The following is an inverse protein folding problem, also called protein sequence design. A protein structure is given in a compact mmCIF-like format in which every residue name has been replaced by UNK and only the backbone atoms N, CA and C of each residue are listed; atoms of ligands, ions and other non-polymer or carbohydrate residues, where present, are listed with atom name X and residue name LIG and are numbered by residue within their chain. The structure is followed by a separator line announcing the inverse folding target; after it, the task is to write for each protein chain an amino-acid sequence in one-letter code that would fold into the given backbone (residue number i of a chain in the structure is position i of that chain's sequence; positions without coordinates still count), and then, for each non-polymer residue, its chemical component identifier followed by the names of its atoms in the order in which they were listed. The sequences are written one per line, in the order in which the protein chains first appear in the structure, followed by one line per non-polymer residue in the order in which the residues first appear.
data_IF_910335729087
#
_entry.id   IF_910335729087
#
_cell.length_a   1.000
_cell.length_b   1.000
_cell.length_c   1.000
_cell.angle_alpha   90.00
_cell.angle_beta   90.00
_cell.angle_gamma   90.00
#
_symmetry.space_group_name_H-M   'P 1'
#
loop_
_entity.id
_entity.type
_entity.pdbx_description
1 polymer ?
#
# COMPACT_ATOMS: atom_id res chain seq x y z
N UNK A 1 12.71 -2.96 11.09
CA UNK A 1 11.87 -2.06 11.39
C UNK A 1 12.52 -0.65 11.66
N UNK A 2 14.23 -0.42 12.86
CA UNK A 2 13.97 0.54 12.71
C UNK A 2 14.70 1.65 11.97
N UNK A 3 14.45 0.71 10.47
CA UNK A 3 15.97 1.46 9.16
C UNK A 3 13.89 2.12 8.92
N UNK A 4 13.05 1.42 8.94
CA UNK A 4 12.27 1.41 7.89
C UNK A 4 11.42 2.79 8.98
N UNK A 5 11.71 2.99 10.19
CA UNK A 5 11.15 3.74 11.56
C UNK A 5 11.65 5.65 10.90
N UNK A 6 12.95 5.12 10.48
CA UNK A 6 13.74 6.24 10.13
C UNK A 6 13.73 6.98 8.62
N UNK A 7 12.39 6.60 8.09
CA UNK A 7 11.92 7.02 6.80
C UNK A 7 13.05 6.50 5.67
N UNK A 8 14.00 5.74 5.75
CA UNK A 8 15.41 5.36 5.02
C UNK A 8 14.56 4.81 3.56
N UNK A 9 13.49 4.32 3.25
CA UNK A 9 12.80 3.61 2.41
C UNK A 9 12.39 5.06 1.72
N UNK A 10 12.26 6.02 2.10
CA UNK A 10 11.03 7.25 1.65
C UNK A 10 12.15 7.88 0.96
N UNK A 11 13.60 7.90 1.42
CA UNK A 11 14.91 8.42 1.02
C UNK A 11 15.43 8.09 0.04
N UNK A 12 15.43 6.63 0.08
CA UNK A 12 15.90 5.63 -1.28
C UNK A 12 14.97 5.42 -2.51
N UNK A 13 13.31 6.23 -2.07
CA UNK A 13 12.84 6.17 -2.99
C UNK A 13 11.85 4.32 -3.31
N UNK A 14 12.37 3.72 -2.03
CA UNK A 14 12.36 2.53 -2.05
C UNK A 14 10.15 2.11 -1.73
N UNK A 15 10.21 1.06 -2.97
CA UNK A 15 8.65 0.74 -1.83
C UNK A 15 8.72 -0.36 -0.84
N UNK A 16 7.44 -0.25 -0.09
CA UNK A 16 7.23 -1.58 1.10
C UNK A 16 6.18 -2.42 0.83
N UNK A 17 6.65 -3.66 0.71
CA UNK A 17 5.73 -4.73 0.46
C UNK A 17 4.97 -5.13 1.59
N UNK A 18 4.37 -5.45 2.47
CA UNK A 18 3.40 -6.15 3.80
C UNK A 18 2.48 -7.13 3.22
N UNK A 19 3.36 -8.33 3.62
CA UNK A 19 2.20 -9.25 2.93
C UNK A 19 2.09 -9.95 4.61
N UNK A 20 1.20 -11.26 4.64
CA UNK A 20 1.16 -11.91 5.78
C UNK A 20 -0.60 -11.76 5.72
N UNK A 21 -1.00 -13.27 6.78
CA UNK A 21 -2.38 -13.42 6.61
C UNK A 21 -3.57 -12.31 7.31
N UNK A 22 -4.96 -12.84 7.77
CA UNK A 22 -5.86 -11.47 7.87
C UNK A 22 -5.75 -11.68 8.89
N UNK A 23 -5.77 -10.55 9.79
CA UNK A 23 -5.55 -10.05 10.98
C UNK A 23 -4.51 -9.77 11.70
N UNK A 24 -3.08 -10.34 11.15
CA UNK A 24 -1.95 -9.87 11.99
C UNK A 24 -1.02 -8.88 12.04
N UNK A 25 -2.10 -7.76 11.21
CA UNK A 25 -1.50 -6.46 11.75
C UNK A 25 -0.87 -5.73 10.68
N UNK A 26 -0.89 -6.13 9.43
CA UNK A 26 -0.61 -5.64 8.20
C UNK A 26 -0.92 -4.50 8.02
N UNK A 27 -1.86 -3.57 8.14
CA UNK A 27 -2.72 -2.20 7.60
C UNK A 27 -2.21 -1.64 9.00
N UNK A 28 -2.08 -2.19 9.91
CA UNK A 28 -1.70 -1.05 11.78
C UNK A 28 -0.52 -0.61 11.41
N UNK A 29 0.43 -1.63 10.90
CA UNK A 29 2.40 -1.22 10.85
C UNK A 29 2.02 -0.42 9.38
N UNK A 30 1.56 -0.54 8.58
CA UNK A 30 1.31 0.62 7.73
C UNK A 30 0.83 1.53 7.61
N UNK A 31 0.04 1.80 8.29
CA UNK A 31 -0.84 3.23 9.00
C UNK A 31 0.31 3.85 10.22
N UNK A 32 1.06 2.87 11.25
CA UNK A 32 2.17 3.32 11.82
C UNK A 32 3.37 3.99 11.20
N UNK A 33 3.55 3.18 9.93
CA UNK A 33 4.63 3.94 9.03
C UNK A 33 4.18 4.91 8.23
N UNK A 34 3.33 5.25 8.22
CA UNK A 34 2.83 6.55 7.30
C UNK A 34 2.42 7.31 8.33
N UNK A 35 1.98 7.54 9.78
CA UNK A 35 2.01 8.01 10.47
C UNK A 35 3.54 8.51 10.78
N UNK A 36 4.23 7.88 11.23
CA UNK A 36 6.01 8.18 11.35
C UNK A 36 6.36 9.02 9.95
N UNK A 37 5.94 8.51 9.17
CA UNK A 37 6.20 9.79 7.97
C UNK A 37 5.69 10.66 7.73
N UNK A 38 4.30 11.04 8.38
CA UNK A 38 3.84 12.69 8.57
C UNK A 38 4.62 13.48 9.68
N UNK A 39 4.66 12.79 10.72
CA UNK A 39 5.76 13.17 11.67
C UNK A 39 6.99 13.74 11.00
N UNK A 40 7.78 13.12 9.91
CA UNK A 40 8.65 13.57 9.58
C UNK A 40 8.62 14.39 8.58
N UNK A 41 7.14 15.18 8.08
CA UNK A 41 6.88 16.19 7.32
C UNK A 41 6.84 15.47 6.10
N UNK A 42 6.96 14.29 5.54
CA UNK A 42 6.44 13.68 4.23
C UNK A 42 5.02 13.68 4.16
N UNK A 43 4.78 13.90 2.50
CA UNK A 43 3.16 14.16 2.39
C UNK A 43 2.50 12.33 2.23
N UNK A 44 1.33 11.94 2.85
CA UNK A 44 1.35 10.90 2.86
C UNK A 44 -0.47 10.77 2.77
N UNK A 45 -1.18 9.42 1.36
CA UNK A 45 -2.27 9.05 1.32
C UNK A 45 -2.42 7.89 1.76
N UNK A 46 -3.63 7.50 2.19
CA UNK A 46 -3.59 6.00 2.68
C UNK A 46 -5.00 6.02 1.76
N UNK A 47 -5.23 4.97 0.66
CA UNK A 47 -6.01 4.28 0.22
C UNK A 47 -6.33 2.92 -0.01
N UNK A 48 -7.42 2.36 -0.33
CA UNK A 48 -7.89 1.41 -0.25
C UNK A 48 -7.63 0.85 -1.52
N UNK A 49 -7.02 -0.14 -2.11
CA UNK A 49 -7.04 -0.32 -3.58
C UNK A 49 -8.21 -0.05 -4.33
N UNK A 50 -8.81 -1.20 -4.10
CA UNK A 50 -10.56 -1.17 -4.83
C UNK A 50 -10.94 -0.10 -5.34
N UNK A 51 -11.46 0.71 -4.07
CA UNK A 51 -11.75 2.24 -4.06
C UNK A 51 -10.96 3.29 -4.78
N UNK A 52 -9.70 2.81 -4.63
CA UNK A 52 -8.74 4.12 -5.49
C UNK A 52 -8.85 3.58 -6.92
N UNK A 53 -9.05 2.89 -7.45
CA UNK A 53 -9.30 2.00 -8.72
C UNK A 53 -10.78 2.66 -9.41
N UNK A 54 -11.97 2.27 -8.48
CA UNK A 54 -13.47 2.71 -8.64
C UNK A 54 -13.31 4.44 -9.04
N UNK A 55 -12.70 5.13 -8.21
CA UNK A 55 -12.28 6.65 -8.29
C UNK A 55 -11.79 6.72 -9.72
N UNK A 56 -10.96 6.02 -10.10
CA UNK A 56 -10.17 6.10 -11.45
C UNK A 56 -11.03 6.13 -12.73
N UNK A 57 -11.65 5.05 -12.12
CA UNK A 57 -12.93 4.37 -13.54
C UNK A 57 -13.90 5.61 -13.38
N UNK A 58 -14.52 6.11 -12.49
CA UNK A 58 -15.19 7.21 -12.29
C UNK A 58 -14.48 8.59 -12.74
N UNK A 59 -13.05 8.64 -12.51
CA UNK A 59 -12.39 10.07 -13.08
C UNK A 59 -11.90 9.88 -14.53
N UNK A 60 -12.31 8.62 -15.07
CA UNK A 60 -12.40 8.84 -16.91
C UNK A 60 -13.68 8.78 -17.31
N UNK A 61 -14.70 8.91 -16.28
CA UNK A 61 -15.80 9.33 -16.60
C UNK A 61 -16.37 10.97 -17.05
N UNK A 62 -15.85 11.66 -15.94
CA UNK A 62 -16.08 12.64 -15.91
C UNK A 62 -14.74 13.69 -16.19
N UNK A 63 -13.69 13.10 -16.68
CA UNK A 63 -12.71 13.94 -16.94
C UNK A 63 -11.50 14.41 -16.15
N UNK A 64 -11.73 13.70 -14.42
CA UNK A 64 -11.06 13.91 -13.79
C UNK A 64 -9.68 13.34 -13.57
N UNK A 65 -9.62 12.34 -14.41
CA UNK A 65 -8.98 11.04 -13.94
C UNK A 65 -7.37 11.44 -13.99
N UNK A 66 -6.85 12.32 -15.13
CA UNK A 66 -6.12 13.09 -15.38
C UNK A 66 -4.69 13.67 -13.89
N UNK A 67 -6.32 14.72 -13.23
CA UNK A 67 -5.85 15.18 -12.30
C UNK A 67 -5.72 14.29 -11.39
N UNK A 68 -6.50 13.32 -10.78
CA UNK A 68 -6.02 12.73 -9.78
C UNK A 68 -4.64 12.33 -9.95
N UNK A 69 -4.41 11.38 -11.26
CA UNK A 69 -2.98 10.77 -11.06
C UNK A 69 -2.28 11.53 -10.72
N UNK A 70 -2.16 13.03 -11.01
CA UNK A 70 -1.12 14.08 -10.54
C UNK A 70 -1.43 14.40 -9.40
N UNK A 71 -2.45 14.49 -8.54
CA UNK A 71 -2.36 14.39 -7.27
C UNK A 71 -1.81 13.36 -6.61
N UNK A 72 -2.03 11.78 -6.86
CA UNK A 72 -1.39 10.88 -6.25
C UNK A 72 0.28 11.00 -6.75
N UNK A 73 0.97 11.47 -7.98
CA UNK A 73 1.80 11.31 -8.12
C UNK A 73 2.86 12.59 -7.15
N UNK A 74 2.27 13.13 -6.73
CA UNK A 74 2.79 14.49 -5.72
C UNK A 74 2.79 13.68 -4.36
N UNK A 75 2.78 12.76 -4.03
CA UNK A 75 2.55 12.26 -2.57
C UNK A 75 4.09 11.46 -2.69
N UNK A 76 4.37 11.75 -1.74
CA UNK A 76 5.81 10.65 -1.23
C UNK A 76 5.55 9.76 -0.34
N UNK A 77 4.39 9.51 0.30
CA UNK A 77 4.21 8.23 0.69
C UNK A 77 2.76 7.79 0.17
N UNK A 78 2.36 7.05 -0.79
CA UNK A 78 0.77 5.94 -1.02
C UNK A 78 1.12 5.28 -0.50
N UNK A 79 0.33 4.78 0.20
CA UNK A 79 -0.16 3.32 0.65
C UNK A 79 -1.40 2.80 0.19
N UNK A 80 -1.26 1.65 -0.57
CA UNK A 80 -1.90 1.38 -1.06
C UNK A 80 -2.36 -0.45 -0.26
N UNK A 81 -3.71 -0.15 0.33
CA UNK A 81 -4.22 -1.56 1.54
C UNK A 81 -5.36 -2.31 0.59
N UNK A 82 -5.00 -3.66 1.24
CA UNK A 82 -6.04 -4.38 0.07
C UNK A 82 -5.75 -4.94 -0.82
N UNK A 83 -4.45 -4.93 -1.50
CA UNK A 83 -4.59 -5.23 -3.08
C UNK A 83 -4.72 -6.87 -3.32
N UNK A 84 -5.18 -7.42 -3.67
CA UNK A 84 -5.87 -9.06 -3.82
C UNK A 84 -7.09 -9.08 -3.76
N UNK A 85 -7.52 -8.48 -2.87
CA UNK A 85 -9.25 -9.02 -2.32
C UNK A 85 -9.90 -9.73 -3.40
N UNK A 86 -9.59 -8.97 -4.78
CA UNK A 86 -10.40 -9.67 -5.90
C UNK A 86 -9.63 -9.35 -6.99
N UNK A 87 -10.02 -9.94 -8.17
CA UNK A 87 -9.01 -10.16 -9.03
C UNK A 87 -8.96 -9.00 -10.13
N UNK A 88 -7.98 -8.27 -10.14
CA UNK A 88 -8.15 -7.06 -11.31
C UNK A 88 -8.18 -7.11 -12.52
N UNK A 89 -9.56 -6.25 -12.84
CA UNK A 89 -9.80 -6.44 -14.73
C UNK A 89 -9.05 -5.55 -15.32
N UNK A 90 -8.67 -5.80 -16.77
CA UNK A 90 -8.29 -4.99 -17.24
C UNK A 90 -7.66 -3.72 -17.20
N UNK A 91 -8.96 -3.03 -16.64
CA UNK A 91 -8.70 -1.04 -16.95
C UNK A 91 -8.48 -1.29 -15.70
N UNK A 92 -8.33 -1.94 -14.33
CA UNK A 92 -7.85 -1.89 -13.32
C UNK A 92 -6.26 -1.81 -13.50
N UNK A 93 -5.49 -2.78 -13.65
CA UNK A 93 -4.24 -3.17 -13.95
C UNK A 93 -3.90 -2.22 -14.70
N UNK A 94 -4.65 -1.30 -16.02
CA UNK A 94 -4.01 -0.11 -16.41
C UNK A 94 -3.75 0.75 -15.54
N UNK A 95 -4.99 0.92 -14.88
CA UNK A 95 -4.72 2.26 -13.57
C UNK A 95 -3.55 2.12 -12.80
N UNK A 96 -3.83 0.98 -12.45
CA UNK A 96 -2.41 0.52 -11.64
C UNK A 96 -1.13 0.86 -12.04
N UNK A 97 -1.04 0.69 -13.27
CA UNK A 97 0.21 0.53 -14.53
C UNK A 97 0.76 1.94 -14.19
N UNK A 98 -0.29 2.92 -14.48
CA UNK A 98 0.17 4.46 -14.94
C UNK A 98 0.07 5.37 -13.16
N UNK A 99 -0.17 4.78 -12.01
CA UNK A 99 0.65 5.31 -10.94
C UNK A 99 1.84 4.38 -10.22
N UNK A 100 1.87 3.38 -10.13
CA UNK A 100 3.19 2.48 -10.36
C UNK A 100 4.30 3.52 -11.08
N UNK A 101 4.30 3.25 -12.63
CA UNK A 101 4.60 3.91 -13.65
C UNK A 101 5.30 5.04 -13.17
N UNK A 102 4.23 6.24 -12.76
CA UNK A 102 4.98 7.59 -12.11
C UNK A 102 4.99 7.96 -11.13
N UNK A 103 5.23 6.81 -10.17
CA UNK A 103 6.26 6.56 -8.43
C UNK A 103 7.47 5.99 -8.79
N UNK A 104 7.76 4.89 -10.11
CA UNK A 104 8.36 4.40 -9.91
C UNK A 104 10.03 5.52 -9.88
N UNK A 105 11.04 5.34 -9.05
CA UNK A 105 12.37 5.63 -8.67
C UNK A 105 11.76 7.14 -7.80
N UNK A 106 10.35 7.34 -7.99
CA UNK A 106 10.19 9.07 -8.01
C UNK A 106 9.72 9.62 -6.38
N UNK A 107 8.72 8.50 -6.18
CA UNK A 107 8.57 7.94 -4.78
C UNK A 107 8.18 6.71 -4.07
N UNK A 108 7.71 7.28 -2.71
CA UNK A 108 7.29 5.29 -2.13
C UNK A 108 6.21 5.12 -1.99
N UNK A 109 6.09 3.63 -2.62
CA UNK A 109 4.83 3.29 -2.18
C UNK A 109 4.70 1.98 -1.27
N UNK A 110 3.89 2.00 -0.13
CA UNK A 110 3.23 0.80 0.63
C UNK A 110 2.29 -0.07 -0.10
N UNK A 111 2.37 -1.16 -0.36
CA UNK A 111 1.57 -1.74 -0.57
C UNK A 111 1.29 -3.04 0.48
N UNK A 112 -0.24 -3.36 1.14
CA UNK A 112 -0.55 -3.91 1.92
C UNK A 112 -0.81 -5.38 1.25
N UNK A 113 -1.21 -6.38 1.28
CA UNK A 113 -1.55 -7.85 0.50
C UNK A 113 -1.79 -8.68 1.74
N UNK A 114 -2.70 -9.65 1.68
CA UNK A 114 -3.30 -11.04 2.08
C UNK A 114 -2.28 -11.79 1.55
N UNK A 115 -2.09 -11.72 0.20
CA UNK A 115 -1.36 -12.45 -0.84
C UNK A 115 0.05 -12.72 -0.36
N UNK A 116 0.77 -13.51 -0.59
CA UNK A 116 2.19 -13.77 -0.85
C UNK A 116 2.60 -12.93 -2.33
N UNK A 117 3.94 -12.18 -2.37
CA UNK A 117 4.13 -11.41 -3.54
C UNK A 117 4.09 -12.17 -4.97
N UNK A 118 4.70 -13.68 -5.00
CA UNK A 118 4.88 -13.92 -5.50
C UNK A 118 3.27 -15.02 -6.63
N UNK A 119 2.42 -14.80 -5.50
CA UNK A 119 0.82 -15.15 -6.29
C UNK A 119 0.53 -13.47 -6.81
N UNK A 120 1.16 -12.40 -6.87
CA UNK A 120 0.37 -11.17 -7.26
C UNK A 120 0.12 -10.96 -8.75
N UNK A 121 1.06 -11.75 -9.26
CA UNK A 121 0.92 -11.93 -10.83
C UNK A 121 -0.18 -13.12 -11.10
N UNK A 122 -0.62 -13.93 -10.41
CA UNK A 122 -1.63 -14.09 -10.62
C UNK A 122 -3.55 -13.64 -10.26
N UNK A 123 -3.42 -12.49 -9.62
CA UNK A 123 -4.21 -11.30 -9.32
C UNK A 123 -4.73 -10.36 -10.69
N UNK A 124 -4.16 -10.35 -11.48
CA UNK A 124 -3.73 -9.54 -13.06
C UNK A 124 -4.47 -10.59 -14.17
N UNK A 125 -5.65 -9.82 -14.73
CA UNK A 125 -6.06 -10.60 -15.96
C UNK A 125 -4.81 -10.68 -16.77
N UNK A 126 -4.08 -9.53 -17.14
CA UNK A 126 -3.47 -9.21 -18.03
C UNK A 126 -1.72 -9.55 -17.52
N UNK A 127 -1.18 -10.96 -18.12
CA UNK A 127 -0.21 -11.29 -18.09
C UNK A 127 1.09 -10.09 -18.35
N UNK A 128 1.05 -9.57 -19.29
CA UNK A 128 1.72 -8.54 -19.44
C UNK A 128 2.17 -6.83 -18.75
N UNK A 129 0.69 -6.47 -18.54
CA UNK A 129 0.55 -5.54 -17.38
C UNK A 129 0.70 -6.14 -15.96
N UNK A 130 0.86 -7.12 -15.81
CA UNK A 130 1.43 -7.50 -14.42
C UNK A 130 2.84 -7.62 -13.94
N UNK A 131 3.70 -7.96 -15.49
CA UNK A 131 4.94 -8.17 -14.98
C UNK A 131 5.69 -6.59 -14.97
N UNK A 132 5.03 -5.52 -16.02
CA UNK A 132 5.28 -4.17 -15.87
C UNK A 132 5.03 -3.50 -14.30
N UNK A 133 4.01 -4.02 -13.92
CA UNK A 133 3.54 -3.47 -12.22
C UNK A 133 4.13 -3.74 -11.30
N UNK A 134 4.78 -5.34 -11.48
CA UNK A 134 4.96 -6.20 -10.51
C UNK A 134 6.83 -5.51 -10.55
N UNK A 135 7.43 -5.66 -11.68
CA UNK A 135 8.78 -4.83 -12.14
C UNK A 135 9.07 -3.51 -11.36
N UNK A 136 8.25 -2.61 -11.33
CA UNK A 136 8.40 -1.40 -10.51
C UNK A 136 7.77 -1.53 -8.93
N UNK A 137 6.70 -2.27 -8.99
CA UNK A 137 6.57 -2.27 -7.60
C UNK A 137 7.53 -2.84 -6.56
N UNK A 138 7.79 -4.73 -7.13
CA UNK A 138 9.12 -5.31 -6.41
C UNK A 138 10.46 -4.76 -6.64
N UNK A 139 11.02 -4.73 -7.43
CA UNK A 139 12.11 -4.28 -7.80
C UNK A 139 13.34 -3.75 -7.22
N UNK A 140 12.69 -2.33 -7.33
CA UNK A 140 13.60 -1.77 -5.53
C UNK A 140 11.91 -1.89 -4.37
N UNK A 141 12.22 -2.53 -3.75
CA UNK A 141 11.30 -2.93 -2.44
C UNK A 141 11.91 -3.50 -1.57
N UNK A 142 11.34 -2.84 -0.37
CA UNK A 142 11.60 -3.88 1.13
C UNK A 142 10.24 -4.49 1.19
N UNK A 143 10.91 -6.04 1.59
CA UNK A 143 9.69 -6.89 1.94
C UNK A 143 9.43 -7.12 3.61
N UNK A 144 8.07 -7.06 4.17
CA UNK A 144 7.88 -6.99 5.42
C UNK A 144 6.77 -8.19 5.67
N UNK A 145 7.32 -9.31 5.53
CA UNK A 145 6.35 -11.19 5.75
C UNK A 145 5.63 -10.94 7.58
N UNK A 146 4.80 -10.54 7.52
CA UNK A 146 3.90 -10.81 8.63
C UNK A 146 3.08 -12.73 8.91
N UNK A 147 3.71 -12.91 10.19
CA UNK A 147 3.08 -14.33 10.49
C UNK A 147 2.06 -14.13 11.83
N UNK A 148 1.81 -15.32 11.73
CA UNK A 148 0.60 -15.50 13.60
C UNK A 148 -0.58 -14.98 13.48
N UNK A 149 -1.37 -15.57 14.43
CA UNK A 149 -2.87 -15.07 14.10
C UNK A 149 -2.92 -13.97 14.06
N UNK A 150 -4.53 -13.53 13.65
CA UNK A 150 -5.00 -12.96 14.14
C UNK A 150 -5.41 -11.87 14.77
N UNK A 151 -4.83 -10.57 15.68
CA UNK A 151 -4.80 -9.81 17.00
C UNK A 151 -6.02 -9.60 16.92
N UNK A 152 -6.89 -9.55 16.26
CA UNK A 152 -8.77 -8.90 16.40
C UNK A 152 -9.46 -10.03 17.71
N UNK A 153 -8.57 -11.39 17.69
CA UNK A 153 -8.82 -12.33 18.21
C UNK A 153 -8.46 -12.57 20.03
N UNK A 154 -7.79 -11.30 20.33
CA UNK A 154 -7.26 -10.87 21.37
C UNK A 154 -7.08 -9.40 21.48
N UNK A 155 -8.17 -8.98 21.84
CA UNK A 155 -8.18 -7.38 21.71
C UNK A 155 -7.07 -7.42 23.15
N UNK A 156 -6.25 -6.29 23.25
CA UNK A 156 -5.78 -5.58 24.69
C UNK A 156 -6.67 -5.58 25.96
N UNK A 157 -6.56 -6.22 26.67
CA UNK A 157 -6.63 -5.90 28.06
C UNK A 157 -6.35 -4.70 28.58
N UNK A 158 -7.45 -3.69 28.42
CA UNK A 158 -6.66 -2.34 29.22
C UNK A 158 -7.19 -2.34 30.70
N UNK A 159 -5.84 -3.04 31.06
CA UNK A 159 -6.35 -3.01 32.70
C UNK A 159 -6.18 -1.26 33.65
N UNK A 160 -7.57 -0.99 33.68
CA UNK A 160 -8.25 0.35 33.78
C UNK A 160 -7.15 0.28 35.59
N UNK A 161 -6.26 0.96 35.71
CA UNK A 161 -5.40 1.22 37.25
C UNK A 161 -6.52 2.63 38.00
N UNK A 162 -7.90 1.68 38.63
CA UNK A 162 -8.62 3.03 38.97
C UNK A 162 -8.14 2.98 40.85
N UNK A 163 -7.35 4.18 40.66
CA UNK A 163 -6.73 5.09 41.91
C UNK A 163 -7.94 4.90 42.91
N UNK A 164 -8.10 4.15 43.86
CA UNK A 164 -8.24 4.68 45.49
C UNK A 164 -7.86 5.39 45.80
N UNK A 165 -8.10 6.61 45.92
CA UNK A 165 -7.79 7.46 47.02
C UNK A 165 -7.89 6.70 48.41
#
# INVERSE_FOLDING_TARGET
MRELLNGHYIIHRKNLLITGPTGCGKSWIANALGEQACRQKYSVRYCRTGRLLEQLAQGRVDGSWLKYLKQLQKIQVLILDDLGLEQLSNAQCNDLLEITEDRYGQSSTIVVSQFPVDKWHGLMENPTTADAILDRLVHNSHRVVLQGESLRKNPPTVESSEKTS
#
